data_IF_734380035567
#
_entry.id   IF_734380035567
#
_cell.length_a   1.000
_cell.length_b   1.000
_cell.length_c   1.000
_cell.angle_alpha   90.00
_cell.angle_beta   90.00
_cell.angle_gamma   90.00
#
_symmetry.space_group_name_H-M   'P 1'
#
loop_
_entity.id
_entity.type
_entity.pdbx_description
1 polymer ?
#
# COMPACT_ATOMS: atom_id res chain seq x y z
N UNK A 1 43.32 9.31 51.44
CA UNK A 1 42.09 9.79 51.01
C UNK A 1 41.73 8.60 50.10
N UNK A 2 40.38 7.93 50.22
CA UNK A 2 39.96 7.18 49.18
C UNK A 2 38.69 7.86 48.46
N UNK A 3 38.99 8.12 47.36
CA UNK A 3 37.88 8.58 46.14
C UNK A 3 37.10 7.47 45.88
N UNK A 4 35.82 7.39 46.21
CA UNK A 4 34.88 6.29 46.41
C UNK A 4 34.29 7.35 44.80
N UNK A 5 34.61 6.40 43.48
CA UNK A 5 33.80 6.48 42.26
C UNK A 5 32.60 5.83 42.46
N UNK A 6 31.44 7.45 42.42
CA UNK A 6 30.03 6.65 42.67
C UNK A 6 29.61 6.64 40.92
N UNK A 7 29.84 5.41 41.27
CA UNK A 7 29.46 4.47 39.62
C UNK A 7 27.44 4.90 39.13
N UNK A 8 27.80 6.05 38.47
CA UNK A 8 26.63 6.61 38.08
C UNK A 8 25.69 5.94 36.75
N UNK A 9 24.71 4.70 36.88
CA UNK A 9 24.78 3.67 36.06
C UNK A 9 23.25 4.17 35.50
N UNK A 10 23.47 5.09 34.75
CA UNK A 10 22.13 5.94 34.22
C UNK A 10 21.58 4.42 33.42
N UNK A 11 20.19 4.02 34.06
CA UNK A 11 19.33 3.23 33.32
C UNK A 11 18.23 4.16 32.44
N UNK A 12 18.87 3.56 31.26
CA UNK A 12 18.36 3.97 30.33
C UNK A 12 16.80 2.88 30.08
N UNK A 13 15.93 3.64 30.75
CA UNK A 13 14.63 2.33 30.47
C UNK A 13 14.18 3.14 28.59
N UNK A 14 14.11 1.95 28.06
CA UNK A 14 13.82 1.51 26.48
C UNK A 14 12.06 1.52 27.12
N UNK A 15 11.62 2.83 26.80
CA UNK A 15 10.49 3.34 26.53
C UNK A 15 9.94 2.21 25.18
N UNK A 16 9.31 1.26 25.46
CA UNK A 16 9.18 0.51 24.29
C UNK A 16 8.02 1.48 23.83
N UNK A 17 7.94 1.54 23.31
CA UNK A 17 6.58 2.50 22.48
C UNK A 17 5.83 1.35 21.77
N UNK A 18 4.26 1.01 22.03
CA UNK A 18 3.49 0.22 21.63
C UNK A 18 3.15 0.18 20.57
N UNK A 19 3.41 -0.11 19.80
CA UNK A 19 3.28 -0.24 18.26
C UNK A 19 1.85 -0.14 17.72
N UNK A 20 1.42 1.46 17.29
CA UNK A 20 0.41 1.55 16.74
C UNK A 20 0.03 0.96 15.60
N UNK A 21 -0.69 0.23 15.20
CA UNK A 21 -0.60 -0.63 13.97
C UNK A 21 -2.50 -0.15 13.34
N UNK A 22 -2.99 0.66 13.90
CA UNK A 22 -4.37 1.47 13.25
C UNK A 22 -3.63 2.44 12.09
N UNK A 23 -4.39 2.56 11.17
CA UNK A 23 -4.78 3.53 10.44
C UNK A 23 -5.24 4.98 10.75
N UNK A 24 -4.28 6.29 10.86
CA UNK A 24 -4.68 6.89 11.02
C UNK A 24 -6.38 7.39 10.38
N UNK A 25 -7.62 8.35 11.33
CA UNK A 25 -8.24 8.40 10.68
C UNK A 25 -8.39 9.54 9.47
N UNK A 26 -7.04 9.85 9.16
CA UNK A 26 -7.20 11.17 7.88
C UNK A 26 -7.69 10.07 6.58
N UNK A 27 -7.44 8.78 7.03
CA UNK A 27 -7.81 8.07 5.80
C UNK A 27 -8.86 7.35 5.57
N UNK A 28 -9.57 7.21 6.80
CA UNK A 28 -11.05 7.61 6.37
C UNK A 28 -12.15 9.05 5.05
N UNK A 29 -13.35 8.18 4.38
CA UNK A 29 -13.50 9.14 3.98
C UNK A 29 -13.78 8.34 2.07
N UNK A 30 -14.53 9.12 1.42
CA UNK A 30 -14.99 8.87 0.26
C UNK A 30 -13.74 9.64 -0.75
N UNK A 31 -12.71 9.27 -0.92
CA UNK A 31 -11.76 10.01 -2.03
C UNK A 31 -12.22 9.39 -3.77
N UNK A 32 -12.11 10.46 -4.64
CA UNK A 32 -12.58 10.64 -5.90
C UNK A 32 -11.37 11.61 -6.73
N UNK A 33 -11.28 10.75 -7.66
CA UNK A 33 -10.14 11.46 -8.66
C UNK A 33 -9.90 10.69 -10.18
N UNK A 34 -9.35 11.52 -10.80
CA UNK A 34 -8.41 10.93 -11.79
C UNK A 34 -6.95 10.08 -11.84
N UNK A 35 -7.05 8.64 -12.75
CA UNK A 35 -6.31 8.00 -12.70
C UNK A 35 -5.97 8.29 -14.20
N UNK A 36 -4.52 8.21 -14.32
CA UNK A 36 -3.13 7.34 -16.12
C UNK A 36 -3.30 6.37 -15.91
N UNK A 37 -3.24 5.53 -16.35
CA UNK A 37 -2.28 4.44 -17.36
C UNK A 37 -1.21 4.55 -18.30
N UNK A 38 -0.10 5.35 -17.88
CA UNK A 38 1.46 5.02 -18.62
C UNK A 38 1.86 3.68 -19.40
N UNK A 39 2.00 3.76 -20.65
CA UNK A 39 2.53 2.52 -20.85
C UNK A 39 4.30 2.46 -20.67
N UNK A 40 4.81 1.94 -20.56
CA UNK A 40 6.65 1.88 -20.28
C UNK A 40 7.41 1.86 -21.40
N UNK A 41 6.34 1.24 -22.94
CA UNK A 41 6.92 1.20 -24.30
C UNK A 41 7.61 2.24 -24.65
N UNK A 42 6.96 3.80 -24.29
CA UNK A 42 6.86 5.17 -24.26
C UNK A 42 8.03 5.85 -23.62
N UNK A 43 8.93 6.52 -24.45
CA UNK A 43 9.55 7.63 -23.61
C UNK A 43 9.89 9.01 -24.22
N UNK A 44 9.55 9.85 -23.63
CA UNK A 44 8.53 9.71 -22.52
C UNK A 44 7.25 8.90 -22.48
N UNK A 45 6.95 8.51 -20.96
CA UNK A 45 5.83 7.36 -21.08
C UNK A 45 4.75 8.23 -21.55
N UNK A 46 3.59 7.58 -22.65
CA UNK A 46 2.58 8.53 -23.24
C UNK A 46 0.95 7.72 -22.11
N UNK A 47 0.31 8.79 -21.48
CA UNK A 47 -1.00 8.43 -20.74
C UNK A 47 -1.78 7.99 -21.88
N UNK A 48 -2.15 6.66 -21.90
CA UNK A 48 -2.89 5.78 -22.54
C UNK A 48 -3.99 5.86 -22.55
N UNK A 49 -4.94 6.19 -21.33
CA UNK A 49 -6.39 7.29 -21.22
C UNK A 49 -6.68 7.07 -20.09
N UNK A 50 -7.35 8.55 -19.72
CA UNK A 50 -7.71 9.36 -18.00
C UNK A 50 -8.95 8.03 -18.05
N UNK A 51 -9.18 7.75 -16.88
CA UNK A 51 -10.41 7.09 -16.20
C UNK A 51 -10.46 8.08 -14.54
N UNK A 52 -11.54 7.10 -13.97
CA UNK A 52 -12.31 7.90 -12.80
C UNK A 52 -12.14 6.71 -12.26
N UNK A 53 -11.41 7.00 -10.71
CA UNK A 53 -11.17 6.18 -9.69
C UNK A 53 -11.98 6.61 -8.40
N UNK A 54 -12.73 5.85 -7.40
CA UNK A 54 -13.16 6.52 -5.91
C UNK A 54 -12.65 5.25 -5.21
N UNK A 55 -12.62 5.51 -4.30
CA UNK A 55 -12.03 4.88 -3.13
C UNK A 55 -12.47 5.06 -1.66
N UNK A 56 -13.76 4.11 -0.99
CA UNK A 56 -14.10 4.05 0.08
C UNK A 56 -13.64 3.49 1.51
N UNK A 57 -13.14 4.54 2.34
CA UNK A 57 -12.34 3.70 3.18
C UNK A 57 -13.19 3.92 4.61
N UNK A 58 -13.40 3.29 5.29
CA UNK A 58 -14.34 3.57 6.52
C UNK A 58 -13.87 2.33 7.46
N UNK A 59 -13.81 2.72 8.78
CA UNK A 59 -13.57 1.65 9.94
C UNK A 59 -14.52 0.73 9.98
N UNK A 60 -14.54 -0.20 10.30
CA UNK A 60 -15.77 -1.21 10.68
C UNK A 60 -15.89 -1.55 12.44
N UNK A 61 -16.89 -0.81 12.66
CA UNK A 61 -17.35 -0.66 14.01
C UNK A 61 -17.35 -1.50 15.19
N UNK A 62 -16.73 -2.88 14.69
CA UNK A 62 -16.38 -3.68 15.47
C UNK A 62 -15.64 -4.15 15.78
N UNK A 63 -14.49 -3.68 15.40
CA UNK A 63 -12.60 -3.99 15.38
C UNK A 63 -11.91 -2.41 14.57
N UNK A 64 -11.30 -2.09 15.31
CA UNK A 64 -10.12 -0.78 14.90
C UNK A 64 -9.10 -1.32 14.40
N UNK A 65 -9.18 -2.75 14.04
CA UNK A 65 -8.11 -2.51 12.90
C UNK A 65 -8.55 -3.78 11.89
N UNK A 66 -9.68 -3.38 11.50
CA UNK A 66 -10.64 -3.69 9.73
C UNK A 66 -10.79 -2.67 9.57
N UNK A 67 -11.17 -2.48 8.02
CA UNK A 67 -11.46 -1.54 7.39
C UNK A 67 -12.54 -2.11 6.13
N UNK A 68 -13.54 -1.20 6.00
CA UNK A 68 -13.81 -1.19 4.70
C UNK A 68 -13.05 -0.72 3.36
N UNK A 69 -12.42 -1.59 2.20
CA UNK A 69 -11.37 -0.72 1.31
C UNK A 69 -12.25 -0.87 0.08
N UNK A 70 -12.82 -0.34 -0.44
CA UNK A 70 -14.32 -0.32 -1.41
C UNK A 70 -13.37 0.37 -2.51
N UNK A 71 -12.81 -0.33 -3.59
CA UNK A 71 -12.52 0.34 -4.81
C UNK A 71 -13.41 0.57 -6.18
N UNK A 72 -13.58 1.66 -6.95
CA UNK A 72 -14.67 2.02 -7.84
C UNK A 72 -14.01 2.19 -9.21
N UNK A 73 -13.88 1.74 -9.91
CA UNK A 73 -13.29 2.22 -11.47
C UNK A 73 -14.42 2.29 -12.26
N UNK A 74 -14.36 3.75 -13.13
CA UNK A 74 -15.26 3.66 -14.07
C UNK A 74 -16.54 4.30 -13.34
N UNK A 75 -17.71 4.40 -14.55
CA UNK A 75 -18.51 5.75 -14.07
C UNK A 75 -20.00 5.25 -15.07
N UNK A 76 -21.24 4.78 -14.73
CA UNK A 76 -22.40 4.74 -15.15
C UNK A 76 -22.38 3.22 -15.95
N UNK A 77 -22.18 2.92 -16.99
CA UNK A 77 -22.30 1.62 -17.68
C UNK A 77 -20.68 0.94 -17.07
N UNK A 78 -19.73 1.77 -17.16
CA UNK A 78 -18.35 0.71 -17.15
C UNK A 78 -17.73 0.93 -15.70
N UNK A 79 -18.62 0.85 -14.13
CA UNK A 79 -18.63 1.07 -12.94
C UNK A 79 -18.54 -0.63 -12.72
N UNK A 80 -17.42 -0.65 -11.94
CA UNK A 80 -16.89 -1.85 -11.30
C UNK A 80 -16.49 -1.39 -10.21
N UNK A 81 -17.13 -2.41 -8.83
CA UNK A 81 -16.71 -2.51 -7.30
C UNK A 81 -15.75 -3.29 -7.26
N UNK A 82 -15.02 -3.16 -6.20
CA UNK A 82 -14.06 -3.68 -5.90
C UNK A 82 -14.46 -3.95 -4.25
N UNK A 83 -15.40 -4.79 -3.22
CA UNK A 83 -15.65 -4.51 -2.53
C UNK A 83 -15.01 -5.63 -0.78
N UNK A 84 -13.60 -4.86 -1.27
CA UNK A 84 -12.15 -5.60 -0.71
C UNK A 84 -12.71 -4.59 1.12
N UNK A 85 -11.83 -5.68 1.59
CA UNK A 85 -11.80 -5.33 2.96
C UNK A 85 -10.00 -5.29 3.89
N UNK A 86 -9.31 -4.32 4.44
CA UNK A 86 -8.30 -3.99 5.05
C UNK A 86 -8.29 -4.63 6.40
N UNK A 87 -7.63 -5.42 6.74
CA UNK A 87 -7.16 -6.11 8.62
C UNK A 87 -6.08 -6.23 8.46
N UNK A 88 -5.63 -5.68 10.27
CA UNK A 88 -4.51 -6.24 10.21
C UNK A 88 -4.53 -7.81 11.49
N UNK A 89 -3.50 -8.45 10.84
CA UNK A 89 -3.26 -10.08 11.02
C UNK A 89 -2.11 -9.81 12.24
N UNK A 90 -2.80 -9.91 13.03
CA UNK A 90 -1.87 -10.11 14.55
C UNK A 90 -0.48 -11.11 14.59
N UNK A 91 -0.94 -12.49 13.73
CA UNK A 91 -0.10 -13.84 13.45
C UNK A 91 1.22 -13.43 12.14
N UNK A 92 0.56 -12.25 11.60
CA UNK A 92 1.56 -12.06 10.32
C UNK A 92 2.30 -10.80 10.28
N UNK A 93 1.87 -10.27 11.71
CA UNK A 93 2.60 -8.54 12.43
C UNK A 93 2.06 -7.40 11.18
N UNK A 94 1.11 -7.88 10.18
CA UNK A 94 0.90 -6.57 8.63
C UNK A 94 -0.19 -6.69 8.86
N UNK A 95 -0.71 -5.89 7.61
CA UNK A 95 -2.13 -6.09 7.44
C UNK A 95 -2.60 -6.97 6.08
N UNK A 96 -3.60 -7.34 6.00
CA UNK A 96 -3.68 -7.89 4.78
C UNK A 96 -5.24 -7.56 4.28
N UNK A 97 -5.21 -7.35 2.99
CA UNK A 97 -6.01 -7.05 1.78
C UNK A 97 -6.93 -7.94 1.20
N UNK A 98 -7.99 -8.08 2.03
CA UNK A 98 -8.75 -9.47 1.72
C UNK A 98 -9.79 -8.92 0.32
N UNK A 99 -9.68 -9.32 -0.80
CA UNK A 99 -10.54 -9.03 -1.88
C UNK A 99 -11.86 -9.83 -2.11
N UNK A 100 -12.30 -10.43 -0.98
CA UNK A 100 -13.54 -10.83 -1.52
C UNK A 100 -13.77 -12.07 -2.27
N UNK A 101 -12.62 -12.76 -2.78
CA UNK A 101 -12.74 -13.64 -3.87
C UNK A 101 -12.05 -14.49 -3.78
N UNK A 102 -11.25 -14.72 -2.99
CA UNK A 102 -10.41 -15.93 -2.18
C UNK A 102 -9.55 -15.45 -2.02
N UNK A 103 -8.66 -14.03 -2.81
CA UNK A 103 -7.60 -13.82 -2.70
C UNK A 103 -7.15 -12.95 -1.78
N UNK A 104 -5.61 -12.99 -0.95
CA UNK A 104 -5.30 -12.14 0.10
C UNK A 104 -3.80 -11.82 -0.07
N UNK A 105 -3.84 -10.42 -0.16
CA UNK A 105 -2.78 -9.69 -0.24
C UNK A 105 -1.91 -9.38 0.94
N UNK A 106 -1.18 -9.46 1.07
CA UNK A 106 0.00 -9.17 2.37
C UNK A 106 0.62 -7.86 1.51
N UNK A 107 0.03 -6.77 3.04
CA UNK A 107 -0.16 -5.30 2.70
C UNK A 107 0.96 -4.78 4.06
N UNK A 108 1.62 -4.14 3.55
CA UNK A 108 3.16 -3.42 5.12
C UNK A 108 2.16 -1.65 4.89
N UNK A 109 2.05 -1.74 6.33
CA UNK A 109 1.97 -0.20 6.56
C UNK A 109 3.05 0.52 6.84
N UNK A 110 3.74 1.44 6.40
CA UNK A 110 4.56 2.56 6.95
C UNK A 110 3.87 3.47 7.66
N UNK A 111 3.69 3.75 9.41
CA UNK A 111 2.97 4.61 9.61
C UNK A 111 3.67 6.37 9.38
N UNK A 112 4.94 6.15 9.34
CA UNK A 112 5.90 7.06 8.93
C UNK A 112 5.60 8.06 7.98
N UNK A 113 5.15 7.32 7.06
CA UNK A 113 5.40 7.77 5.88
C UNK A 113 3.46 8.33 5.11
N UNK A 114 2.89 7.61 6.42
CA UNK A 114 1.24 7.04 5.76
C UNK A 114 1.38 6.84 4.30
N UNK A 115 2.30 5.60 4.14
CA UNK A 115 2.21 4.62 3.16
C UNK A 115 1.72 3.08 3.36
N UNK A 116 0.46 2.68 2.56
CA UNK A 116 0.62 1.53 2.10
C UNK A 116 1.35 0.71 1.52
N UNK A 117 1.51 -0.50 0.94
CA UNK A 117 2.29 -1.35 0.08
C UNK A 117 2.18 -3.07 0.29
N UNK A 118 2.11 -3.58 -1.37
CA UNK A 118 2.12 -4.66 -1.60
C UNK A 118 2.71 -4.77 -2.71
N UNK A 119 3.41 -5.97 -2.78
CA UNK A 119 3.56 -7.40 -3.89
C UNK A 119 3.36 -8.00 -4.07
N UNK A 120 3.34 -8.64 -4.98
CA UNK A 120 3.07 -9.79 -5.33
C UNK A 120 2.32 -10.18 -6.96
N UNK A 121 2.49 -11.52 -7.01
CA UNK A 121 2.28 -12.03 -8.79
C UNK A 121 0.73 -13.01 -8.74
N UNK A 122 0.36 -12.21 -9.56
CA UNK A 122 -0.71 -12.90 -10.66
C UNK A 122 -0.41 -12.94 -12.25
N UNK A 123 -0.94 -14.39 -12.66
CA UNK A 123 -0.51 -14.69 -14.30
C UNK A 123 0.79 -14.47 -14.22
N UNK A 124 1.90 -14.60 -13.89
CA UNK A 124 3.15 -14.40 -13.10
C UNK A 124 3.34 -13.06 -14.03
N UNK A 125 3.00 -12.51 -13.34
CA UNK A 125 2.87 -10.67 -13.53
C UNK A 125 3.41 -10.34 -12.39
N UNK A 126 4.56 -9.58 -11.85
CA UNK A 126 5.01 -9.05 -10.69
C UNK A 126 3.99 -7.39 -10.51
N UNK A 127 2.91 -7.39 -9.68
CA UNK A 127 2.57 -6.22 -9.48
C UNK A 127 2.86 -5.63 -7.91
N UNK A 128 3.41 -4.46 -7.84
CA UNK A 128 3.38 -3.32 -6.55
C UNK A 128 2.51 -2.34 -6.71
N UNK A 129 1.68 -2.74 -5.41
CA UNK A 129 0.94 -1.18 -5.46
C UNK A 129 1.51 -0.63 -3.89
N UNK A 130 1.48 1.00 -4.71
CA UNK A 130 1.53 1.74 -3.17
C UNK A 130 0.45 2.80 -3.21
N UNK A 131 -0.32 3.40 -1.67
CA UNK A 131 -1.47 4.06 -1.68
C UNK A 131 -0.82 4.74 -0.31
N UNK A 132 -0.90 6.12 -1.05
CA UNK A 132 0.21 7.63 -0.31
C UNK A 132 -0.87 8.36 0.61
N UNK A 133 -1.20 8.66 1.85
CA UNK A 133 -1.83 10.33 2.59
C UNK A 133 -0.69 10.79 2.18
N UNK A 134 -0.59 11.87 1.41
CA UNK A 134 0.12 13.16 1.38
C UNK A 134 -0.66 14.34 1.08
N UNK A 135 -0.89 15.17 2.37
CA UNK A 135 -0.78 17.33 1.61
C UNK A 135 -2.44 16.87 1.80
N UNK A 136 -3.12 15.78 2.58
CA UNK A 136 -4.59 15.98 2.38
C UNK A 136 -5.51 15.00 0.68
N UNK A 137 -4.62 14.27 0.14
CA UNK A 137 -4.87 13.53 -1.37
C UNK A 137 -4.76 12.00 -0.87
N UNK A 138 -5.22 11.20 -1.22
CA UNK A 138 -4.60 9.76 -1.22
C UNK A 138 -3.79 9.57 -3.00
N UNK A 139 -2.62 9.14 -2.77
CA UNK A 139 -2.22 8.58 -3.99
C UNK A 139 -2.13 7.45 -4.46
N UNK A 140 -2.80 6.71 -5.33
CA UNK A 140 -2.61 5.26 -5.57
C UNK A 140 -1.55 5.11 -7.14
N UNK A 141 -0.61 4.02 -6.50
CA UNK A 141 0.32 3.44 -7.72
C UNK A 141 -0.10 1.90 -7.81
N UNK A 142 -0.12 1.57 -8.92
CA UNK A 142 0.00 0.45 -9.42
C UNK A 142 0.85 0.01 -10.86
N UNK A 143 1.76 -0.41 -10.03
CA UNK A 143 3.72 -1.29 -10.73
C UNK A 143 2.51 -2.43 -11.45
N UNK A 144 2.61 -2.68 -12.62
CA UNK A 144 3.01 -3.87 -13.31
C UNK A 144 4.07 -3.88 -13.95
N UNK A 145 4.72 -5.08 -13.89
CA UNK A 145 6.20 -5.91 -14.57
C UNK A 145 5.83 -6.84 -14.79
N UNK A 146 6.66 -6.77 -16.20
CA UNK A 146 6.85 -8.29 -17.09
C UNK A 146 7.20 -8.98 -16.42
N UNK A 147 6.90 -10.51 -17.17
CA UNK A 147 7.88 -11.36 -16.91
C UNK A 147 8.79 -11.77 -16.19
N UNK A 148 9.80 -12.56 -14.95
CA UNK A 148 10.78 -12.39 -14.86
C UNK A 148 11.77 -12.63 -15.74
N UNK A 149 13.01 -12.38 -16.08
CA UNK A 149 14.07 -12.72 -17.47
C UNK A 149 14.80 -13.19 -16.29
N UNK A 150 15.68 -14.31 -15.98
CA UNK A 150 16.49 -14.82 -15.47
C UNK A 150 17.76 -14.21 -16.37
N UNK A 151 18.66 -13.56 -15.48
CA UNK A 151 19.98 -12.32 -15.80
C UNK A 151 21.00 -12.92 -15.46
N UNK A 152 21.59 -13.76 -14.41
CA UNK A 152 22.53 -14.30 -14.06
C UNK A 152 22.18 -15.35 -13.11
N UNK A 153 23.35 -16.44 -13.26
CA UNK A 153 22.75 -17.68 -12.70
C UNK A 153 23.41 -17.97 -11.17
N UNK A 154 24.27 -16.92 -10.77
CA UNK A 154 24.76 -16.99 -9.15
C UNK A 154 25.13 -15.04 -8.48
N UNK A 155 24.65 -14.83 -7.76
CA UNK A 155 23.50 -15.06 -6.83
C UNK A 155 22.40 -15.12 -8.47
N UNK A 156 21.24 -16.30 -7.72
CA UNK A 156 19.93 -15.93 -8.89
C UNK A 156 19.50 -14.22 -8.77
N UNK A 157 19.42 -13.77 -10.13
CA UNK A 157 18.51 -12.11 -10.16
C UNK A 157 17.93 -12.57 -10.83
N UNK A 158 16.73 -12.26 -11.05
CA UNK A 158 15.65 -11.90 -11.72
C UNK A 158 15.19 -10.88 -12.07
N UNK A 159 15.14 -9.87 -13.09
CA UNK A 159 15.20 -8.80 -13.00
C UNK A 159 13.18 -8.26 -13.93
N UNK A 160 12.83 -7.71 -13.50
CA UNK A 160 11.68 -7.21 -14.18
C UNK A 160 11.79 -5.80 -14.99
N UNK A 161 11.17 -5.90 -16.23
CA UNK A 161 11.01 -4.46 -16.87
C UNK A 161 9.87 -4.09 -16.54
N UNK A 162 9.37 -2.51 -16.35
CA UNK A 162 8.21 -2.70 -15.85
C UNK A 162 7.22 -2.15 -17.17
N UNK A 163 5.79 -2.94 -17.30
CA UNK A 163 5.25 -2.78 -17.95
C UNK A 163 4.26 -1.34 -18.14
N UNK A 164 3.83 -1.24 -16.74
CA UNK A 164 3.22 0.07 -17.13
C UNK A 164 3.13 0.64 -15.34
N UNK A 165 2.50 1.33 -15.24
CA UNK A 165 2.05 2.39 -14.28
C UNK A 165 0.90 2.87 -14.28
N UNK A 166 0.00 1.91 -13.07
CA UNK A 166 -1.31 3.06 -13.22
C UNK A 166 -0.56 4.31 -11.90
N UNK A 167 -1.47 5.38 -11.80
CA UNK A 167 -0.80 6.29 -11.13
C UNK A 167 -2.46 7.26 -11.03
N UNK A 168 -3.15 7.25 -9.94
CA UNK A 168 -4.30 7.88 -9.45
C UNK A 168 -3.92 8.76 -8.34
N UNK A 169 -4.25 10.14 -8.25
CA UNK A 169 -4.58 11.27 -7.37
C UNK A 169 -6.12 11.66 -6.73
N UNK A 170 -6.30 11.20 -5.85
CA UNK A 170 -7.81 11.17 -4.98
C UNK A 170 -8.01 12.74 -4.09
N UNK A 171 -9.06 12.88 -4.13
CA UNK A 171 -9.10 14.32 -3.01
C UNK A 171 -10.92 13.47 -2.40
N UNK A 172 -11.12 13.97 -0.99
CA UNK A 172 -12.28 13.56 0.00
C UNK A 172 -13.16 14.69 -0.81
#
# INVERSE_FOLDING_TARGET
>A
MKFSVLCFVILFAALAKAADYSLSPNWQGVWKGQCQLLNSDSRPPDPISPFRMEMHIKELAKNPLRYQWQIIYGMGATRQVRPYELYYDKQKEHFVLDEKNGIFLDTFYRAAEATLYSGFIVDGKYLQTEEVLIQGRLRVRIYSFAQARLTLSRPEVHTFEQASLQECWLSK
#
